data_IF_996514032781
#
_entry.id   IF_996514032781
#
_cell.length_a   1.000
_cell.length_b   1.000
_cell.length_c   1.000
_cell.angle_alpha   90.00
_cell.angle_beta   90.00
_cell.angle_gamma   90.00
#
_symmetry.space_group_name_H-M   'P 1'
#
loop_
_entity.id
_entity.type
_entity.pdbx_description
1 polymer ?
#
# COMPACT_ATOMS: atom_id res chain seq x y z
N UNK A 1 -6.54 -51.32 -25.67
CA UNK A 1 -4.85 -50.51 -25.40
C UNK A 1 -5.05 -49.35 -25.85
N UNK A 2 -4.35 -48.66 -24.78
CA UNK A 2 -4.18 -47.13 -25.39
C UNK A 2 -4.88 -46.29 -26.32
N UNK A 3 -5.92 -45.50 -25.86
CA UNK A 3 -6.32 -44.15 -26.36
C UNK A 3 -5.46 -42.91 -25.59
N UNK A 4 -4.85 -42.16 -26.34
CA UNK A 4 -3.74 -41.35 -26.00
C UNK A 4 -4.23 -40.20 -25.29
N UNK A 5 -4.07 -40.27 -23.87
CA UNK A 5 -4.30 -38.52 -22.99
C UNK A 5 -3.66 -37.82 -23.94
N UNK A 6 -4.01 -36.90 -24.52
CA UNK A 6 -3.85 -35.20 -25.52
C UNK A 6 -2.99 -34.47 -24.48
N UNK A 7 -1.48 -33.95 -24.25
CA UNK A 7 -1.40 -33.57 -23.08
C UNK A 7 -1.27 -32.00 -23.17
N UNK A 8 -2.34 -31.38 -24.35
CA UNK A 8 -1.79 -29.54 -24.27
C UNK A 8 -3.09 -28.85 -24.40
N UNK A 9 -3.70 -28.59 -22.91
CA UNK A 9 -4.56 -27.67 -22.97
C UNK A 9 -4.10 -26.65 -21.58
N UNK A 10 -2.42 -26.40 -21.70
CA UNK A 10 -1.81 -25.65 -20.88
C UNK A 10 -2.80 -23.99 -21.28
N UNK A 11 -3.50 -23.50 -20.83
CA UNK A 11 -4.18 -22.25 -20.84
C UNK A 11 -2.99 -21.33 -19.55
N UNK A 12 -2.32 -21.19 -20.70
CA UNK A 12 -1.25 -19.92 -19.99
C UNK A 12 -2.51 -18.69 -19.71
N UNK A 13 -2.61 -18.73 -18.08
CA UNK A 13 -3.79 -17.89 -17.82
C UNK A 13 -2.60 -16.82 -17.11
N UNK A 14 -2.69 -16.19 -18.02
CA UNK A 14 -2.02 -14.98 -17.45
C UNK A 14 -2.87 -14.03 -16.63
N UNK A 15 -2.51 -14.08 -15.72
CA UNK A 15 -2.49 -13.16 -14.12
C UNK A 15 -1.62 -11.69 -13.93
N UNK A 16 -2.44 -10.40 -14.23
CA UNK A 16 -1.96 -9.26 -13.97
C UNK A 16 -2.79 -8.87 -12.81
N UNK A 17 -1.66 -8.46 -11.61
CA UNK A 17 -1.95 -8.27 -10.43
C UNK A 17 -3.42 -9.25 -9.82
N UNK A 18 -2.84 -10.47 -10.05
CA UNK A 18 -4.28 -11.62 -9.09
C UNK A 18 -5.33 -11.13 -9.85
N UNK A 19 -5.69 -10.30 -10.77
CA UNK A 19 -7.19 -10.39 -11.71
C UNK A 19 -7.02 -11.23 -13.19
N UNK A 20 -7.29 -12.39 -12.78
CA UNK A 20 -7.66 -13.27 -14.31
C UNK A 20 -8.52 -12.45 -15.12
N UNK A 21 -7.80 -12.01 -16.36
CA UNK A 21 -8.67 -11.61 -17.35
C UNK A 21 -10.03 -12.51 -17.92
N UNK A 22 -9.98 -13.43 -17.44
CA UNK A 22 -11.16 -14.39 -17.97
C UNK A 22 -12.60 -13.28 -17.12
N UNK A 23 -12.98 -12.98 -18.06
CA UNK A 23 -14.33 -12.49 -17.57
C UNK A 23 -15.25 -14.01 -17.00
N UNK A 24 -15.61 -14.74 -15.80
CA UNK A 24 -15.85 -15.87 -14.87
C UNK A 24 -17.21 -16.26 -15.87
N UNK A 25 -17.05 -16.20 -17.02
CA UNK A 25 -18.18 -17.25 -17.31
C UNK A 25 -18.32 -18.28 -16.80
N UNK A 26 -18.95 -18.94 -16.06
CA UNK A 26 -19.29 -20.17 -15.32
C UNK A 26 -18.86 -21.10 -16.38
N UNK A 27 -17.71 -21.64 -16.12
CA UNK A 27 -17.23 -22.79 -17.42
C UNK A 27 -18.00 -23.96 -16.72
N UNK A 28 -19.54 -24.24 -17.31
CA UNK A 28 -19.97 -25.37 -16.94
C UNK A 28 -18.69 -26.56 -17.17
N UNK A 29 -18.66 -27.18 -16.08
CA UNK A 29 -17.70 -28.39 -16.28
C UNK A 29 -18.95 -29.46 -16.69
N UNK A 30 -19.27 -29.42 -18.09
CA UNK A 30 -19.94 -30.86 -18.13
C UNK A 30 -19.79 -32.50 -18.30
N UNK A 31 -18.24 -32.12 -17.73
CA UNK A 31 -17.80 -33.66 -17.45
C UNK A 31 -17.74 -33.91 -15.38
N UNK A 32 -18.48 -32.87 -15.01
CA UNK A 32 -18.73 -33.51 -13.49
C UNK A 32 -19.98 -34.93 -13.93
N UNK A 33 -20.04 -35.56 -13.38
CA UNK A 33 -20.69 -36.58 -13.40
C UNK A 33 -21.60 -36.62 -11.83
N UNK A 34 -23.10 -34.96 -12.00
CA UNK A 34 -23.21 -35.32 -10.83
C UNK A 34 -24.69 -36.49 -10.36
N UNK A 35 -24.62 -37.20 -11.41
CA UNK A 35 -25.65 -38.27 -11.21
C UNK A 35 -24.58 -39.37 -10.02
N UNK A 36 -23.36 -39.27 -10.15
CA UNK A 36 -22.67 -40.42 -9.43
C UNK A 36 -22.41 -39.88 -8.20
N UNK A 37 -22.27 -38.17 -7.95
CA UNK A 37 -22.21 -37.62 -6.58
C UNK A 37 -23.21 -37.29 -6.06
N UNK A 38 -24.31 -37.31 -6.29
CA UNK A 38 -25.94 -37.46 -5.64
C UNK A 38 -26.94 -38.10 -6.37
N UNK A 39 -27.02 -39.08 -5.44
CA UNK A 39 -28.03 -40.53 -6.43
C UNK A 39 -29.40 -39.49 -6.50
N UNK A 40 -29.73 -40.58 -7.41
CA UNK A 40 -31.69 -39.71 -7.21
C UNK A 40 -32.24 -39.88 -6.01
N UNK A 41 -33.17 -38.43 -6.59
CA UNK A 41 -34.34 -38.88 -5.03
C UNK A 41 -35.63 -39.80 -5.25
N UNK A 42 -36.14 -40.33 -4.36
CA UNK A 42 -37.48 -41.07 -4.69
C UNK A 42 -38.62 -39.98 -5.22
N UNK A 43 -39.37 -40.73 -6.15
CA UNK A 43 -40.16 -40.63 -6.71
C UNK A 43 -41.15 -39.54 -5.84
N UNK A 44 -40.90 -38.20 -6.26
CA UNK A 44 -42.10 -36.80 -5.66
C UNK A 44 -41.48 -35.93 -4.38
N UNK A 45 -40.31 -36.47 -4.24
CA UNK A 45 -39.03 -35.85 -3.22
C UNK A 45 -38.16 -34.93 -3.65
N UNK A 46 -38.15 -34.90 -5.15
CA UNK A 46 -37.44 -34.04 -5.73
C UNK A 46 -37.71 -32.40 -5.68
N UNK A 47 -38.69 -32.25 -5.07
CA UNK A 47 -38.43 -30.58 -4.42
C UNK A 47 -38.56 -30.40 -2.81
N UNK A 48 -38.07 -31.81 -2.69
CA UNK A 48 -37.80 -31.85 -0.98
C UNK A 48 -37.17 -30.62 -0.31
N UNK A 49 -36.81 -30.71 1.27
CA UNK A 49 -35.63 -29.48 1.40
C UNK A 49 -34.29 -30.25 1.61
N UNK A 50 -34.67 -32.11 1.27
CA UNK A 50 -32.97 -32.69 0.89
C UNK A 50 -32.92 -32.96 -0.17
N UNK A 51 -34.01 -32.67 -1.45
CA UNK A 51 -34.13 -32.71 -2.70
C UNK A 51 -32.35 -32.47 -3.24
N UNK A 52 -31.75 -33.20 -4.26
CA UNK A 52 -30.61 -33.79 -5.00
C UNK A 52 -29.94 -31.95 -5.76
N UNK A 53 -31.29 -31.44 -6.16
CA UNK A 53 -30.99 -30.52 -6.83
C UNK A 53 -30.70 -29.00 -5.80
N UNK A 54 -30.77 -29.24 -4.40
CA UNK A 54 -30.51 -28.41 -3.30
C UNK A 54 -28.79 -28.84 -3.07
N UNK A 55 -28.41 -29.82 -2.83
CA UNK A 55 -27.56 -30.24 -2.70
C UNK A 55 -26.25 -30.27 -3.37
N UNK A 56 -26.59 -30.54 -4.64
CA UNK A 56 -25.73 -29.58 -5.90
C UNK A 56 -25.79 -27.93 -6.09
N UNK A 57 -26.95 -27.65 -6.13
CA UNK A 57 -26.70 -26.26 -5.58
C UNK A 57 -25.72 -25.76 -4.57
N UNK A 58 -25.84 -25.89 -3.56
CA UNK A 58 -24.91 -25.60 -2.43
C UNK A 58 -23.71 -26.20 -2.66
N UNK A 59 -23.31 -27.32 -3.04
CA UNK A 59 -21.86 -27.87 -3.35
C UNK A 59 -21.28 -26.85 -4.38
N UNK A 60 -21.74 -26.66 -5.55
CA UNK A 60 -21.56 -25.80 -6.59
C UNK A 60 -21.46 -24.30 -6.50
N UNK A 61 -22.17 -23.84 -5.30
CA UNK A 61 -22.08 -22.56 -5.04
C UNK A 61 -21.24 -22.58 -4.17
N UNK A 62 -20.60 -22.82 -3.05
CA UNK A 62 -19.24 -23.10 -1.80
C UNK A 62 -18.30 -23.12 -2.84
N UNK A 63 -18.00 -24.07 -4.01
CA UNK A 63 -17.04 -23.59 -4.47
C UNK A 63 -16.94 -22.64 -5.73
N UNK A 64 -18.08 -21.96 -6.03
CA UNK A 64 -18.20 -20.71 -6.62
C UNK A 64 -17.64 -19.90 -6.11
N UNK A 65 -18.01 -19.58 -4.81
CA UNK A 65 -17.84 -18.65 -4.03
C UNK A 65 -16.05 -18.55 -3.40
N UNK A 66 -15.99 -19.94 -2.88
CA UNK A 66 -14.61 -20.05 -2.50
C UNK A 66 -13.32 -19.77 -3.55
N UNK A 67 -13.75 -19.62 -4.74
CA UNK A 67 -12.97 -19.13 -6.13
C UNK A 67 -13.20 -17.91 -6.31
N UNK A 68 -14.46 -17.30 -5.93
CA UNK A 68 -14.67 -15.29 -5.98
C UNK A 68 -13.15 -14.86 -5.14
N UNK A 69 -13.64 -15.35 -3.39
CA UNK A 69 -13.01 -15.11 -2.22
C UNK A 69 -11.72 -14.96 -2.77
N UNK A 70 -11.35 -16.39 -3.29
CA UNK A 70 -9.89 -16.58 -3.92
C UNK A 70 -8.93 -14.98 -4.61
N UNK A 71 -9.73 -15.36 -5.37
CA UNK A 71 -9.52 -14.17 -6.92
C UNK A 71 -9.67 -12.53 -5.87
N UNK A 72 -10.56 -12.34 -4.83
CA UNK A 72 -10.81 -10.90 -4.64
C UNK A 72 -9.73 -10.36 -3.62
N UNK A 73 -9.12 -11.87 -2.69
CA UNK A 73 -7.83 -11.98 -2.01
C UNK A 73 -6.67 -11.47 -2.48
N UNK A 74 -6.37 -12.34 -3.54
CA UNK A 74 -5.27 -12.01 -4.40
C UNK A 74 -4.95 -10.67 -5.03
N UNK A 75 -6.40 -9.45 -5.95
CA UNK A 75 -6.35 -8.77 -6.20
C UNK A 75 -6.17 -7.89 -4.90
N UNK A 76 -6.96 -8.08 -3.93
CA UNK A 76 -6.32 -7.05 -2.44
C UNK A 76 -4.93 -7.27 -2.05
N UNK A 77 -4.37 -8.73 -2.09
CA UNK A 77 -2.95 -8.55 -1.56
C UNK A 77 -2.37 -7.68 -2.65
N UNK A 78 -2.33 -7.85 -3.70
CA UNK A 78 -1.61 -6.82 -4.48
C UNK A 78 -1.75 -5.19 -3.94
N UNK A 79 -3.00 -4.93 -4.42
CA UNK A 79 -3.24 -3.64 -3.76
C UNK A 79 -3.00 -2.72 -2.09
N UNK A 80 -2.43 -3.82 -1.93
CA UNK A 80 -2.38 -3.51 -0.38
C UNK A 80 -0.93 -3.19 -0.34
N UNK A 81 0.23 -4.24 -0.87
CA UNK A 81 1.58 -4.22 -0.89
C UNK A 81 1.71 -2.62 -2.06
N UNK A 82 1.10 -2.39 -2.82
CA UNK A 82 1.10 -1.15 -3.60
C UNK A 82 0.94 -0.16 -2.57
N UNK A 83 0.04 0.06 -1.86
CA UNK A 83 -0.61 0.76 -0.99
C UNK A 83 0.48 1.16 0.02
N UNK A 84 0.96 0.28 0.82
CA UNK A 84 2.16 -0.04 1.80
C UNK A 84 3.35 1.00 0.91
N UNK A 85 3.71 0.19 -0.30
CA UNK A 85 4.69 0.81 -0.19
C UNK A 85 4.76 2.31 -0.71
N UNK A 86 3.51 3.12 -1.51
CA UNK A 86 3.44 3.82 -2.16
C UNK A 86 2.88 4.75 -0.65
N UNK A 87 2.43 4.71 0.46
CA UNK A 87 2.36 5.27 1.90
C UNK A 87 4.00 5.70 2.59
N UNK A 88 4.39 4.41 2.39
CA UNK A 88 5.79 4.26 2.97
C UNK A 88 6.69 5.58 1.85
N UNK A 89 6.83 5.61 0.85
CA UNK A 89 7.37 6.34 0.15
C UNK A 89 6.99 7.78 0.65
N UNK A 90 5.57 8.06 0.59
CA UNK A 90 4.94 9.03 0.60
C UNK A 90 5.48 9.82 1.88
N UNK A 91 5.09 8.79 3.11
CA UNK A 91 5.67 9.10 4.64
C UNK A 91 7.29 9.94 4.49
N UNK A 92 8.14 8.97 3.98
CA UNK A 92 9.75 9.10 4.03
C UNK A 92 9.92 10.53 3.11
N UNK A 93 9.50 10.65 2.08
CA UNK A 93 9.48 12.47 1.40
C UNK A 93 8.69 13.48 2.40
N UNK A 94 7.34 13.03 2.82
CA UNK A 94 6.75 13.68 4.03
C UNK A 94 8.05 14.47 5.12
N UNK A 95 8.29 13.47 5.89
CA UNK A 95 9.72 13.41 6.75
C UNK A 95 10.63 14.38 6.51
N UNK A 96 11.38 13.33 5.26
CA UNK A 96 12.73 15.13 4.20
C UNK A 96 12.52 16.26 3.96
N UNK A 97 10.73 16.50 3.51
CA UNK A 97 10.64 18.03 3.18
C UNK A 97 10.60 18.64 4.46
N UNK A 98 9.98 17.35 5.63
CA UNK A 98 9.57 18.39 6.82
C UNK A 98 10.98 19.05 7.54
N UNK A 99 12.10 18.50 7.17
CA UNK A 99 12.84 18.54 7.99
C UNK A 99 14.23 19.88 6.44
N UNK A 100 13.69 19.74 5.55
CA UNK A 100 14.34 20.38 4.72
C UNK A 100 13.34 21.94 4.98
N UNK A 101 12.27 21.79 5.28
CA UNK A 101 11.31 22.95 6.21
C UNK A 101 12.00 23.66 6.75
N UNK A 102 12.13 23.39 7.78
CA UNK A 102 12.59 23.18 9.04
C UNK A 102 14.11 24.55 9.12
N UNK A 103 13.82 25.61 9.92
CA UNK A 103 15.05 26.61 10.31
C UNK A 103 16.49 25.56 10.51
N UNK A 104 17.52 25.88 10.19
CA UNK A 104 18.77 25.23 10.30
C UNK A 104 19.08 25.43 11.96
N UNK A 105 18.73 24.76 12.48
CA UNK A 105 19.30 24.97 14.35
C UNK A 105 20.75 24.89 14.05
N UNK A 106 21.31 24.15 13.80
CA UNK A 106 22.87 24.30 13.80
C UNK A 106 23.19 25.67 13.23
N UNK A 107 23.13 26.45 12.46
CA UNK A 107 23.18 27.86 12.42
C UNK A 107 23.12 28.55 12.86
N UNK A 108 21.80 28.30 13.83
CA UNK A 108 21.14 29.30 14.71
C UNK A 108 21.80 29.43 15.57
N UNK A 109 22.14 27.76 16.39
CA UNK A 109 23.08 27.66 17.63
C UNK A 109 24.15 28.46 17.31
N UNK A 110 25.25 27.93 16.50
CA UNK A 110 26.52 28.93 16.26
C UNK A 110 26.30 30.74 16.07
N UNK A 111 25.24 31.08 15.43
CA UNK A 111 25.83 32.38 15.62
C UNK A 111 24.84 33.09 17.01
N UNK A 112 24.04 32.00 17.90
CA UNK A 112 23.93 32.78 19.38
C UNK A 112 25.20 31.83 20.41
N UNK A 113 25.92 31.13 19.79
CA UNK A 113 27.24 30.51 20.61
C UNK A 113 27.98 31.99 20.07
N UNK A 114 28.38 32.33 19.11
CA UNK A 114 29.22 33.44 18.47
C UNK A 114 28.68 34.60 19.49
N UNK A 115 27.91 34.96 19.57
CA UNK A 115 27.54 36.24 20.50
C UNK A 115 27.49 36.04 21.76
N UNK A 116 26.98 35.26 22.32
CA UNK A 116 27.65 35.01 24.06
C UNK A 116 29.12 34.88 24.17
N UNK A 117 30.28 34.42 22.91
CA UNK A 117 31.69 34.61 23.19
C UNK A 117 31.89 36.12 23.17
N UNK A 118 31.08 36.99 22.45
CA UNK A 118 31.62 38.28 21.96
C UNK A 118 30.81 39.24 23.24
N UNK A 119 29.70 38.88 23.95
CA UNK A 119 29.42 39.55 25.19
C UNK A 119 29.95 39.20 26.02
N UNK A 120 30.74 37.60 26.81
CA UNK A 120 31.86 37.33 27.24
C UNK A 120 32.80 38.39 26.96
N UNK A 121 33.03 38.60 25.74
CA UNK A 121 34.43 39.28 25.28
C UNK A 121 34.00 40.59 25.77
N UNK A 122 33.11 41.24 25.32
CA UNK A 122 32.62 42.89 25.60
C UNK A 122 32.79 43.05 27.50
N UNK A 123 32.47 42.36 27.80
CA UNK A 123 32.44 42.23 29.60
C UNK A 123 33.84 42.12 30.15
N UNK A 124 34.65 40.82 29.72
CA UNK A 124 36.21 40.67 29.82
C UNK A 124 36.44 42.51 30.14
N UNK A 125 36.47 43.05 29.08
CA UNK A 125 36.95 44.24 28.59
C UNK A 125 35.81 45.84 29.02
N UNK A 126 35.17 45.38 30.26
CA UNK A 126 34.34 46.35 30.68
C UNK A 126 33.60 47.34 29.47
N UNK A 127 33.69 46.42 28.06
CA UNK A 127 32.65 47.30 27.50
C UNK A 127 30.73 46.99 27.47
N UNK A 128 29.75 48.27 27.35
CA UNK A 128 28.44 47.32 27.59
C UNK A 128 28.35 46.63 26.43
N UNK A 129 27.21 45.69 27.11
CA UNK A 129 26.72 44.76 26.19
C UNK A 129 25.91 45.43 24.81
N UNK A 130 25.39 46.46 24.98
CA UNK A 130 24.53 46.94 23.28
C UNK A 130 25.67 46.92 22.60
N UNK A 131 27.33 47.51 22.62
CA UNK A 131 28.26 47.67 22.13
C UNK A 131 28.53 46.28 20.85
N UNK A 132 27.83 45.42 21.65
CA UNK A 132 28.11 43.67 20.91
C UNK A 132 26.90 43.89 19.76
N UNK A 133 27.32 43.11 18.68
CA UNK A 133 26.81 42.79 17.42
C UNK A 133 25.55 41.68 18.06
N UNK A 134 24.29 41.50 17.72
CA UNK A 134 23.52 40.65 17.94
C UNK A 134 23.08 39.76 16.74
N UNK A 135 22.84 38.78 17.20
CA UNK A 135 22.86 37.50 16.25
C UNK A 135 21.47 37.91 15.60
N UNK A 136 21.69 37.18 13.85
CA UNK A 136 20.83 37.94 12.82
C UNK A 136 19.89 36.69 12.88
N UNK A 137 19.99 35.61 13.63
CA UNK A 137 19.01 34.20 13.93
C UNK A 137 18.13 34.21 15.42
N UNK A 138 17.42 33.87 16.05
CA UNK A 138 16.62 33.40 17.39
C UNK A 138 16.05 32.71 16.98
N UNK A 139 15.79 31.97 18.19
CA UNK A 139 14.92 30.71 18.06
C UNK A 139 13.78 30.87 17.32
N UNK A 140 12.99 31.79 17.19
CA UNK A 140 12.05 31.73 16.97
C UNK A 140 11.62 32.78 15.56
N UNK A 141 12.82 32.89 15.04
CA UNK A 141 12.64 32.88 13.60
C UNK A 141 12.63 32.01 12.28
N UNK A 142 11.19 32.75 11.82
CA UNK A 142 10.60 31.85 10.64
C UNK A 142 12.05 32.09 10.17
N UNK A 143 11.46 30.52 9.51
CA UNK A 143 12.13 29.59 8.43
C UNK A 143 12.40 30.89 6.55
N UNK A 144 12.90 30.84 6.39
CA UNK A 144 13.15 31.96 5.25
C UNK A 144 14.04 30.83 4.05
N UNK A 145 13.59 30.67 3.03
CA UNK A 145 14.28 30.09 2.38
C UNK A 145 15.09 30.86 1.41
N UNK A 146 16.17 30.49 1.61
CA UNK A 146 17.13 30.98 0.50
C UNK A 146 16.72 31.19 -0.78
N UNK A 147 15.87 32.04 -1.13
CA UNK A 147 16.11 31.96 -2.74
C UNK A 147 17.46 32.96 -3.02
N UNK A 148 18.17 32.43 -4.13
CA UNK A 148 19.22 33.10 -4.40
C UNK A 148 18.39 33.87 -6.01
N UNK A 149 18.23 34.84 -5.77
CA UNK A 149 17.68 35.81 -7.32
C UNK A 149 18.89 35.64 -7.95
N UNK A 150 19.24 34.60 -8.51
CA UNK A 150 20.13 34.25 -10.05
C UNK A 150 19.55 35.59 -10.93
N UNK A 151 19.75 36.64 -10.82
CA UNK A 151 19.57 37.45 -12.10
C UNK A 151 20.74 37.64 -13.05
N UNK A 152 20.71 36.51 -13.82
CA UNK A 152 21.62 36.91 -15.13
C UNK A 152 20.64 37.54 -16.36
#
# INVERSE_FOLDING_TARGET
MALGKNPDSDQSNRHFFGFSKRAHLPTYDLSDDYEQRFPEDPMGEETGQNARVWRTYLAESADFDAMMVGEARDGLDAMLVFAGLFSAVVTSFLVQTSQNLQADFTETTAYLLYELIAVQRAAADGNPVNDVSASPLNPTSTFVPNYPCRLD
#
